data_IF_644044994621
#
_entry.id   IF_644044994621
#
_cell.length_a   1.000
_cell.length_b   1.000
_cell.length_c   1.000
_cell.angle_alpha   90.00
_cell.angle_beta   90.00
_cell.angle_gamma   90.00
#
_symmetry.space_group_name_H-M   'P 1'
#
loop_
_entity.id
_entity.type
_entity.pdbx_description
1 polymer ?
#
# COMPACT_ATOMS: atom_id res chain seq x y z
N UNK A 1 5.40 -8.31 11.18
CA UNK A 1 5.41 -8.99 9.64
C UNK A 1 3.80 -8.78 8.72
N UNK A 2 3.86 -9.46 7.27
CA UNK A 2 2.63 -9.11 6.97
C UNK A 2 2.32 -10.54 6.37
N UNK A 3 1.56 -11.32 6.93
CA UNK A 3 1.65 -13.21 6.18
C UNK A 3 -0.01 -12.73 5.32
N UNK A 4 0.57 -12.68 4.26
CA UNK A 4 -1.25 -13.00 3.33
C UNK A 4 -1.62 -14.34 2.85
N UNK A 5 -0.06 -14.87 2.10
CA UNK A 5 -0.34 -16.23 1.87
C UNK A 5 0.54 -17.44 2.65
N UNK A 6 1.30 -17.16 3.57
CA UNK A 6 2.09 -18.30 3.99
C UNK A 6 1.28 -18.68 5.67
N UNK A 7 0.04 -18.59 5.41
CA UNK A 7 -0.40 -19.39 6.94
C UNK A 7 -1.46 -20.32 6.89
N UNK A 8 -1.29 -20.92 7.72
CA UNK A 8 -2.51 -22.22 7.46
C UNK A 8 -4.04 -21.11 7.53
N UNK A 9 -4.36 -20.51 6.74
CA UNK A 9 -5.77 -19.86 6.48
C UNK A 9 -6.97 -20.92 7.39
N UNK A 10 -6.99 -22.20 6.95
CA UNK A 10 -8.47 -23.23 7.26
C UNK A 10 -7.86 -23.42 8.72
N UNK A 11 -6.79 -23.73 9.11
CA UNK A 11 -6.83 -23.91 10.55
C UNK A 11 -6.98 -22.71 11.42
N UNK A 12 -6.65 -21.39 11.15
CA UNK A 12 -6.99 -20.03 11.81
C UNK A 12 -8.94 -19.82 11.49
N UNK A 13 -9.41 -20.22 10.37
CA UNK A 13 -10.51 -20.59 10.13
C UNK A 13 -11.67 -21.46 11.01
N UNK A 14 -10.73 -22.53 11.09
CA UNK A 14 -11.44 -23.18 12.14
C UNK A 14 -11.29 -22.64 13.61
N UNK A 15 -10.45 -22.42 14.46
CA UNK A 15 -10.05 -21.91 15.35
C UNK A 15 -10.62 -20.89 15.90
N UNK A 16 -11.05 -19.84 14.57
CA UNK A 16 -11.91 -18.58 15.14
C UNK A 16 -13.57 -18.81 15.35
N UNK A 17 -13.41 -19.89 14.30
CA UNK A 17 -15.22 -20.51 14.22
C UNK A 17 -15.94 -19.60 13.36
N UNK A 18 -15.07 -18.66 12.08
CA UNK A 18 -15.33 -18.21 10.59
C UNK A 18 -16.63 -18.51 10.56
N UNK A 19 -17.55 -17.48 9.86
CA UNK A 19 -18.64 -17.56 9.08
C UNK A 19 -18.51 -17.50 7.83
N UNK A 20 -19.60 -18.33 7.12
CA UNK A 20 -19.17 -18.18 5.50
C UNK A 20 -18.91 -17.10 4.81
N UNK A 21 -19.45 -15.79 5.54
CA UNK A 21 -18.88 -14.59 5.06
C UNK A 21 -18.35 -14.07 5.61
N UNK A 22 -17.31 -14.73 6.25
CA UNK A 22 -15.94 -14.09 7.43
C UNK A 22 -14.55 -14.06 6.22
N UNK A 23 -13.63 -13.74 6.26
CA UNK A 23 -12.29 -13.79 5.66
C UNK A 23 -11.35 -13.30 6.87
N UNK A 24 -10.21 -13.62 6.93
CA UNK A 24 -8.71 -13.23 7.25
C UNK A 24 -7.90 -12.93 5.96
N UNK A 25 -7.72 -12.06 6.05
CA UNK A 25 -7.06 -11.69 4.81
C UNK A 25 -5.69 -11.57 5.01
N UNK A 26 -4.97 -10.68 6.28
CA UNK A 26 -3.65 -11.41 6.82
C UNK A 26 -3.47 -11.46 8.07
N UNK A 27 -2.66 -11.82 8.36
CA UNK A 27 -2.30 -12.11 9.85
C UNK A 27 -1.21 -11.24 10.35
N UNK A 28 -0.44 -10.71 11.25
CA UNK A 28 0.52 -9.91 11.84
C UNK A 28 1.09 -10.14 12.98
N UNK A 29 2.34 -11.43 12.58
CA UNK A 29 2.93 -11.16 14.44
C UNK A 29 3.36 -10.44 14.90
N UNK A 30 3.29 -10.10 16.28
CA UNK A 30 4.05 -9.23 16.92
C UNK A 30 5.21 -9.98 18.28
N UNK A 31 6.03 -9.13 18.37
CA UNK A 31 6.60 -10.03 19.62
C UNK A 31 8.12 -9.51 19.40
N UNK A 32 8.80 -10.16 20.19
CA UNK A 32 10.81 -9.96 19.68
C UNK A 32 11.32 -10.33 18.84
N UNK A 33 12.43 -9.64 17.97
CA UNK A 33 13.00 -10.63 16.87
C UNK A 33 13.82 -11.54 17.52
N UNK A 34 13.99 -12.70 17.05
CA UNK A 34 15.18 -13.70 17.40
C UNK A 34 16.11 -13.18 17.31
N UNK A 35 16.90 -13.22 17.82
CA UNK A 35 18.46 -12.96 18.01
C UNK A 35 19.36 -13.66 16.49
N UNK A 36 19.18 -14.90 16.54
CA UNK A 36 19.59 -15.67 15.43
C UNK A 36 18.11 -15.99 14.32
N UNK A 37 17.60 -15.07 13.23
CA UNK A 37 16.74 -15.47 12.05
C UNK A 37 16.58 -16.79 11.64
N UNK A 38 16.14 -17.96 11.58
CA UNK A 38 16.17 -18.99 10.53
C UNK A 38 16.46 -18.89 9.30
N UNK A 39 17.42 -19.78 8.60
CA UNK A 39 17.53 -19.27 7.29
C UNK A 39 16.74 -19.55 6.15
N UNK A 40 15.10 -20.37 6.64
CA UNK A 40 14.23 -19.45 6.22
C UNK A 40 13.83 -18.69 6.01
N UNK A 41 13.93 -17.90 7.04
CA UNK A 41 13.09 -16.69 7.43
C UNK A 41 14.50 -15.56 6.41
N UNK A 42 15.68 -15.16 6.55
CA UNK A 42 16.40 -15.17 5.74
C UNK A 42 16.37 -15.27 3.89
N UNK A 43 15.79 -16.62 3.55
CA UNK A 43 15.59 -16.73 2.14
C UNK A 43 14.39 -16.43 1.92
N UNK A 44 12.57 -16.43 2.57
CA UNK A 44 12.16 -15.67 2.35
C UNK A 44 12.14 -13.88 2.47
N UNK A 45 12.35 -13.27 2.84
CA UNK A 45 12.87 -11.77 3.17
C UNK A 45 13.97 -11.41 1.64
N UNK A 46 15.17 -11.94 0.85
CA UNK A 46 15.34 -11.95 0.18
C UNK A 46 14.40 -12.30 -1.37
N UNK A 47 13.65 -13.45 -1.11
CA UNK A 47 12.76 -13.30 -2.13
C UNK A 47 11.61 -12.45 -2.37
N UNK A 48 11.16 -12.10 -1.60
CA UNK A 48 10.48 -11.25 -0.98
C UNK A 48 10.67 -9.22 -1.65
N UNK A 49 12.15 -9.11 -2.04
CA UNK A 49 13.02 -8.35 -1.98
C UNK A 49 12.11 -6.93 -1.39
N UNK A 50 12.27 -7.18 0.20
CA UNK A 50 11.59 -6.30 1.06
C UNK A 50 12.33 -5.16 1.82
N UNK A 51 13.44 -5.00 1.09
CA UNK A 51 14.19 -4.29 1.44
C UNK A 51 13.71 -3.04 0.35
N UNK A 52 13.99 -3.31 -0.50
CA UNK A 52 13.57 -2.49 -2.30
C UNK A 52 12.38 -1.37 -2.04
N UNK A 53 12.96 -0.39 -2.50
CA UNK A 53 11.57 0.22 -3.08
C UNK A 53 11.41 0.57 -4.14
N UNK A 54 10.58 1.12 -5.06
CA UNK A 54 10.56 1.84 -6.22
C UNK A 54 10.91 3.44 -6.04
N UNK A 55 11.29 3.87 -7.73
CA UNK A 55 11.66 5.34 -7.16
C UNK A 55 10.66 6.46 -7.14
N UNK A 56 10.59 7.31 -6.47
CA UNK A 56 9.40 8.48 -6.24
C UNK A 56 9.33 8.63 -7.77
N UNK A 57 9.70 8.45 -8.89
CA UNK A 57 9.06 8.92 -10.32
C UNK A 57 8.08 7.95 -10.80
N UNK A 58 8.23 6.39 -10.36
CA UNK A 58 7.05 5.60 -10.83
C UNK A 58 6.40 5.37 -9.83
N UNK A 59 5.89 6.31 -8.93
CA UNK A 59 4.94 5.97 -7.93
C UNK A 59 4.26 7.80 -8.16
N UNK A 60 4.71 8.63 -7.47
CA UNK A 60 4.03 10.05 -7.73
C UNK A 60 4.29 10.87 -8.84
N UNK A 61 3.37 11.65 -9.08
CA UNK A 61 2.83 12.01 -10.50
C UNK A 61 1.89 13.60 -9.85
N UNK A 62 2.04 14.65 -11.22
CA UNK A 62 1.49 15.95 -10.64
C UNK A 62 0.60 15.87 -12.11
N UNK A 63 -0.77 16.01 -11.59
CA UNK A 63 -1.31 16.54 -12.80
C UNK A 63 -1.86 15.47 -14.04
N UNK A 64 -0.95 14.14 -14.11
CA UNK A 64 -1.22 13.57 -15.26
C UNK A 64 -0.13 12.03 -14.57
N UNK A 65 -0.01 10.81 -15.39
CA UNK A 65 0.52 9.53 -14.46
C UNK A 65 1.89 9.52 -15.91
N UNK A 66 2.08 10.40 -16.47
CA UNK A 66 3.07 10.87 -17.39
C UNK A 66 4.34 11.95 -16.84
N UNK A 67 4.19 12.51 -16.14
CA UNK A 67 4.86 13.60 -14.85
C UNK A 67 5.05 13.74 -13.81
N UNK A 68 5.83 13.31 -13.56
CA UNK A 68 6.75 12.85 -12.44
C UNK A 68 6.56 13.95 -11.10
N UNK A 69 6.14 13.62 -9.50
CA UNK A 69 6.15 15.05 -9.13
C UNK A 69 7.55 15.07 -8.72
N UNK A 70 7.96 16.29 -8.91
CA UNK A 70 9.14 16.45 -8.05
C UNK A 70 8.91 17.55 -6.37
N UNK A 71 10.35 17.58 -6.32
CA UNK A 71 10.46 17.61 -4.52
C UNK A 71 9.67 19.35 -3.97
N UNK A 72 9.43 20.18 -5.28
CA UNK A 72 9.46 21.52 -5.19
C UNK A 72 7.66 21.32 -4.79
N UNK A 73 6.81 20.78 -6.00
CA UNK A 73 5.52 20.52 -6.04
C UNK A 73 4.83 19.40 -4.92
N UNK A 74 5.75 18.89 -4.30
CA UNK A 74 5.66 17.75 -3.28
C UNK A 74 5.39 18.51 -2.35
N UNK A 75 6.04 20.07 -2.07
CA UNK A 75 6.26 20.55 -0.63
C UNK A 75 6.05 19.95 0.65
N UNK A 76 5.11 20.48 1.57
CA UNK A 76 4.54 20.06 3.14
C UNK A 76 4.58 18.97 3.14
N UNK A 77 4.00 18.25 1.85
CA UNK A 77 3.66 16.43 1.75
C UNK A 77 4.58 15.60 1.53
N UNK A 78 6.04 15.89 1.23
CA UNK A 78 6.73 15.04 0.62
C UNK A 78 7.48 14.44 1.76
N UNK A 79 7.28 14.49 2.75
CA UNK A 79 7.23 13.61 4.26
C UNK A 79 7.03 12.27 3.77
N UNK A 80 5.00 12.67 4.14
CA UNK A 80 4.12 12.13 4.10
C UNK A 80 3.87 11.32 2.81
N UNK A 81 4.69 11.46 1.51
CA UNK A 81 4.47 10.75 0.30
C UNK A 81 5.77 9.78 0.55
N UNK A 82 7.10 10.09 0.92
CA UNK A 82 7.94 9.17 1.43
C UNK A 82 7.28 7.99 2.50
N UNK A 83 6.66 8.38 3.28
CA UNK A 83 6.12 7.83 4.16
C UNK A 83 5.08 6.19 3.56
N UNK A 84 4.46 6.84 2.52
CA UNK A 84 4.01 5.60 1.36
C UNK A 84 4.71 5.31 0.83
N UNK A 85 5.89 5.80 0.21
CA UNK A 85 6.97 4.80 -0.34
C UNK A 85 7.60 3.86 0.39
N UNK A 86 7.81 3.97 1.80
CA UNK A 86 7.81 3.33 3.07
C UNK A 86 7.35 1.92 3.12
N UNK A 87 5.59 2.23 2.99
CA UNK A 87 5.20 1.31 3.24
C UNK A 87 5.39 -0.16 2.55
N UNK A 88 5.16 -1.67 3.55
CA UNK A 88 5.12 -2.95 3.15
C UNK A 88 4.00 -3.10 2.22
N UNK A 89 4.26 -3.77 1.33
CA UNK A 89 3.64 -4.21 0.95
C UNK A 89 3.57 -6.20 0.39
N UNK A 90 2.24 -6.59 0.02
CA UNK A 90 2.81 -8.58 -0.31
C UNK A 90 3.50 -8.33 -1.64
N UNK A 91 4.48 -9.44 -1.15
CA UNK A 91 5.16 -9.56 -2.36
C UNK A 91 6.47 -8.44 -2.69
N UNK A 92 6.24 -7.54 -1.83
CA UNK A 92 7.08 -5.83 -2.43
C UNK A 92 6.23 -5.24 -3.37
N UNK A 93 5.29 -5.58 -4.11
CA UNK A 93 4.91 -4.89 -5.69
C UNK A 93 4.20 -3.56 -5.50
N UNK A 94 4.01 -3.07 -4.19
CA UNK A 94 4.14 -1.44 -3.96
C UNK A 94 3.00 -0.92 -4.95
N UNK A 95 2.05 -0.99 -5.18
CA UNK A 95 0.52 -1.12 -6.22
C UNK A 95 -0.15 0.14 -6.49
N UNK A 96 0.16 1.00 -4.91
CA UNK A 96 -0.29 2.19 -4.66
C UNK A 96 0.46 3.17 -5.87
N UNK A 97 -0.14 4.58 -6.80
CA UNK A 97 -0.10 5.68 -7.70
C UNK A 97 -0.31 6.49 -6.78
N UNK A 98 0.05 7.48 -6.67
CA UNK A 98 -0.55 8.82 -6.27
C UNK A 98 -0.38 10.40 -7.31
N UNK A 99 -1.46 10.82 -7.72
CA UNK A 99 -1.00 12.22 -8.51
C UNK A 99 -1.98 13.20 -7.62
N UNK A 100 -1.06 13.87 -8.10
CA UNK A 100 -1.41 15.83 -7.10
C UNK A 100 -1.85 16.24 -7.78
N UNK A 101 -2.99 16.78 -7.68
CA UNK A 101 -3.87 17.68 -9.02
C UNK A 101 -3.79 18.83 -8.11
N UNK A 102 -3.54 20.48 -8.22
CA UNK A 102 -3.71 21.50 -7.29
C UNK A 102 -3.30 20.88 -5.86
N UNK A 103 -4.34 21.31 -4.88
CA UNK A 103 -3.99 20.60 -3.24
C UNK A 103 -4.79 19.47 -2.90
N UNK A 104 -5.13 18.66 -3.97
CA UNK A 104 -5.53 17.06 -3.71
C UNK A 104 -4.48 15.92 -4.01
N UNK A 105 -4.33 14.95 -3.01
CA UNK A 105 -3.60 14.08 -3.28
C UNK A 105 -4.35 12.47 -3.79
N UNK A 106 -4.70 12.26 -5.04
CA UNK A 106 -5.52 11.18 -5.37
C UNK A 106 -4.74 9.95 -5.97
N UNK A 107 -5.16 9.21 -5.02
CA UNK A 107 -4.48 7.54 -4.54
C UNK A 107 -5.82 6.64 -5.71
N UNK A 108 -4.52 6.23 -6.57
CA UNK A 108 -5.06 5.07 -7.57
C UNK A 108 -4.00 3.41 -6.78
N UNK A 109 -5.02 2.60 -7.04
CA UNK A 109 -4.78 0.93 -6.94
C UNK A 109 -4.23 0.62 -8.70
N UNK A 110 -2.68 0.36 -8.68
CA UNK A 110 -2.49 -0.18 -10.04
C UNK A 110 -1.92 -1.84 -9.86
N UNK A 111 -2.74 -2.62 -10.29
CA UNK A 111 -3.26 -4.06 -10.39
C UNK A 111 -1.62 -4.87 -10.58
N UNK A 112 -1.13 -5.47 -10.41
CA UNK A 112 0.25 -6.30 -10.65
C UNK A 112 -0.45 -7.36 -11.64
N UNK A 113 -1.01 -7.50 -13.11
CA UNK A 113 -1.52 -8.45 -13.80
C UNK A 113 -1.13 -10.50 -13.23
N UNK A 114 -2.00 -10.72 -13.25
CA UNK A 114 -2.00 -12.31 -12.62
C UNK A 114 -1.94 -12.48 -10.79
N UNK A 115 -1.39 -11.08 -10.23
CA UNK A 115 -1.39 -11.39 -8.88
C UNK A 115 -2.41 -12.17 -7.56
N UNK A 116 -3.78 -11.72 -8.18
CA UNK A 116 -5.06 -11.78 -7.88
C UNK A 116 -5.44 -13.57 -8.42
N UNK A 117 -4.85 -14.41 -8.95
CA UNK A 117 -5.02 -15.60 -9.34
C UNK A 117 -4.18 -16.66 -8.05
N UNK A 118 -2.73 -16.11 -7.71
CA UNK A 118 -1.86 -16.69 -6.49
C UNK A 118 -2.49 -16.70 -5.43
N UNK A 119 -3.77 -15.87 -5.24
CA UNK A 119 -4.40 -16.14 -3.63
C UNK A 119 -6.20 -15.47 -4.40
N UNK A 120 -6.85 -16.60 -4.61
CA UNK A 120 -7.90 -16.27 -5.43
C UNK A 120 -9.25 -15.81 -4.04
N UNK A 121 -8.68 -15.93 -3.07
CA UNK A 121 -9.64 -16.12 -1.47
C UNK A 121 -9.92 -14.41 -1.06
N UNK A 122 -8.56 -13.74 -1.67
CA UNK A 122 -8.40 -12.61 -0.83
C UNK A 122 -7.91 -11.40 -1.34
N UNK A 123 -8.19 -10.09 -1.87
CA UNK A 123 -7.37 -9.05 -2.58
C UNK A 123 -6.38 -8.69 -1.59
N UNK A 124 -5.23 -8.71 -1.49
CA UNK A 124 -4.00 -7.88 -0.84
C UNK A 124 -3.63 -6.89 -1.15
N UNK A 125 -3.77 -6.70 -2.53
CA UNK A 125 -3.84 -5.37 -3.33
C UNK A 125 -3.98 -4.46 -2.70
N UNK A 126 -5.50 -4.77 -2.22
CA UNK A 126 -6.54 -3.77 -1.63
C UNK A 126 -6.41 -3.23 -0.17
N UNK A 127 -5.56 -4.43 0.27
CA UNK A 127 -4.99 -4.43 1.95
C UNK A 127 -3.49 -3.67 1.79
N UNK A 128 -2.98 -3.73 0.70
CA UNK A 128 -1.75 -3.04 0.57
C UNK A 128 -1.86 -1.12 0.30
N UNK A 129 -2.61 -1.02 -0.47
CA UNK A 129 -2.91 0.67 -0.28
C UNK A 129 -3.67 0.60 0.96
N UNK A 130 -4.56 0.02 1.38
CA UNK A 130 -4.83 1.50 2.67
C UNK A 130 -3.93 0.79 4.02
N UNK A 131 -3.15 0.02 3.47
CA UNK A 131 -1.61 0.30 4.38
C UNK A 131 -1.01 1.68 4.25
N UNK A 132 -0.86 1.75 2.54
CA UNK A 132 -0.17 2.83 2.14
C UNK A 132 -1.37 4.63 2.80
N UNK A 133 -2.67 4.25 2.46
CA UNK A 133 -3.19 5.63 3.00
C UNK A 133 -3.00 5.80 4.08
N UNK A 134 -3.23 4.83 4.93
CA UNK A 134 -2.45 5.16 6.82
C UNK A 134 -1.52 5.47 7.06
N UNK A 135 -0.36 5.14 6.09
CA UNK A 135 0.80 6.25 6.53
C UNK A 135 1.29 7.58 5.91
N UNK A 136 0.52 7.60 5.21
CA UNK A 136 0.17 9.23 4.55
C UNK A 136 -0.73 9.96 5.54
N UNK A 137 -2.04 9.61 6.17
CA UNK A 137 -2.72 9.91 7.19
C UNK A 137 -2.42 9.93 8.60
N UNK A 138 -1.55 9.26 8.90
CA UNK A 138 -0.50 9.34 10.43
C UNK A 138 0.56 10.05 10.05
N UNK A 139 1.27 10.04 9.10
CA UNK A 139 2.33 11.17 8.73
C UNK A 139 2.12 12.82 8.51
N UNK A 140 0.77 13.22 7.88
CA UNK A 140 0.26 14.02 7.43
C UNK A 140 -0.05 14.37 8.78
N UNK A 141 -0.89 13.80 9.89
CA UNK A 141 -1.18 14.14 11.61
C UNK A 141 0.09 14.50 12.04
N UNK A 142 1.02 13.98 12.27
CA UNK A 142 2.47 14.04 13.24
C UNK A 142 2.91 15.34 12.82
N UNK A 143 2.91 15.80 10.73
CA UNK A 143 3.53 16.91 10.44
C UNK A 143 1.93 18.46 10.64
N UNK A 144 1.40 18.02 11.35
CA UNK A 144 0.38 18.98 11.77
C UNK A 144 -0.29 19.60 10.16
N UNK A 145 -0.55 18.59 9.32
CA UNK A 145 -0.87 19.10 8.16
C UNK A 145 -2.18 18.24 7.77
N UNK A 146 -2.94 19.60 7.68
CA UNK A 146 -4.49 19.52 7.85
C UNK A 146 -5.40 18.93 6.56
N UNK A 147 -6.44 18.28 6.48
CA UNK A 147 -7.30 17.37 5.07
C UNK A 147 -7.63 15.97 6.01
N UNK A 148 -8.68 15.78 4.84
CA UNK A 148 -9.05 14.48 5.01
C UNK A 148 -9.29 13.56 3.84
N UNK A 149 -9.97 12.07 4.03
CA UNK A 149 -10.58 11.13 3.12
C UNK A 149 -11.32 11.83 2.31
N UNK A 150 -11.80 11.69 1.41
CA UNK A 150 -12.93 12.00 0.14
C UNK A 150 -12.68 11.35 -1.11
N UNK A 151 -14.09 10.77 -1.56
CA UNK A 151 -14.37 10.16 -2.69
C UNK A 151 -14.44 11.48 -4.31
N UNK A 152 -13.44 11.47 -4.41
CA UNK A 152 -13.07 12.80 -5.41
C UNK A 152 -12.11 12.78 -6.58
N UNK A 153 -12.76 11.86 -7.02
CA UNK A 153 -11.87 10.95 -8.77
C UNK A 153 -12.27 12.26 -9.14
N UNK A 154 -10.89 12.52 -10.10
CA UNK A 154 -10.58 13.63 -11.24
C UNK A 154 -11.04 13.46 -12.37
N UNK A 155 -11.66 12.01 -12.75
CA UNK A 155 -11.40 11.20 -14.29
C UNK A 155 -10.80 11.29 -14.77
N UNK A 156 -9.39 11.63 -14.75
CA UNK A 156 -8.24 11.43 -15.11
C UNK A 156 -8.09 10.50 -16.19
N UNK A 157 -7.80 10.37 -17.41
CA UNK A 157 -7.09 9.61 -18.09
C UNK A 157 -5.90 8.12 -17.06
N UNK A 158 -6.44 6.92 -17.40
CA UNK A 158 -6.11 5.89 -16.53
C UNK A 158 -5.01 5.06 -16.78
N UNK A 159 -3.49 4.64 -16.51
CA UNK A 159 -2.88 3.58 -17.14
C UNK A 159 -3.84 2.09 -17.23
N UNK A 160 -3.52 0.86 -18.14
CA UNK A 160 -3.69 0.12 -17.80
C UNK A 160 -3.67 -0.45 -16.48
N UNK A 161 -4.68 -1.36 -16.24
CA UNK A 161 -4.88 -2.13 -14.40
C UNK A 161 -4.67 -0.81 -13.18
N UNK A 162 -5.23 0.19 -14.03
CA UNK A 162 -5.19 1.31 -12.90
C UNK A 162 -6.49 1.29 -12.07
N UNK A 163 -6.71 1.38 -11.13
CA UNK A 163 -8.58 2.04 -10.03
C UNK A 163 -8.63 3.21 -9.21
N UNK A 164 -9.04 4.00 -9.34
CA UNK A 164 -8.99 5.15 -8.22
C UNK A 164 -9.48 4.67 -6.99
N UNK A 165 -9.19 5.06 -5.99
CA UNK A 165 -9.59 4.48 -4.73
C UNK A 165 -9.78 5.51 -3.91
N UNK A 166 -8.89 6.49 -3.57
CA UNK A 166 -9.61 7.93 -2.38
C UNK A 166 -8.67 9.16 -2.80
N UNK A 167 -8.65 10.16 -2.08
CA UNK A 167 -8.29 11.38 -2.53
C UNK A 167 -7.82 12.17 -0.67
N UNK A 168 -6.91 12.73 -0.76
CA UNK A 168 -6.43 13.80 0.42
C UNK A 168 -6.90 14.35 -0.02
N UNK A 169 -7.79 15.34 0.46
CA UNK A 169 -8.52 16.83 0.65
C UNK A 169 -7.31 17.63 1.83
N UNK A 170 -6.66 18.44 0.70
CA UNK A 170 -6.01 19.47 1.64
C UNK A 170 -7.20 20.75 2.09
N UNK A 171 -7.07 20.86 4.01
CA UNK A 171 -7.71 21.91 4.00
C UNK A 171 -7.27 23.44 4.10
#
# INVERSE_FOLDING_TARGET
>A
CWLGGSFKRDKYAKLLDLKENEVIPAVTPVGYPAEKPALRDKLIRLGAGSKNRKHRQELFFENTFYQPLNDEAAGKYSTALEMVRLAPSASNKQPWRVVKINNRYHFYLQRTPGYGRLLPAIDLQKVDIGIALCHFELSAGELALKGHWQADDPKIPLPENCEYILSWIVD
#
